data_IF_813482952199
#
_entry.id   IF_813482952199
#
_cell.length_a   1.000
_cell.length_b   1.000
_cell.length_c   1.000
_cell.angle_alpha   90.00
_cell.angle_beta   90.00
_cell.angle_gamma   90.00
#
_symmetry.space_group_name_H-M   'P 1'
#
loop_
_entity.id
_entity.type
_entity.pdbx_description
1 polymer ?
#
# COMPACT_ATOMS: atom_id res chain seq x y z
N UNK A 1 -12.13 20.87 13.37
CA UNK A 1 -11.52 19.05 13.49
C UNK A 1 -13.53 18.20 13.07
N UNK A 2 -13.23 17.41 11.89
CA UNK A 2 -14.93 17.62 11.49
C UNK A 2 -15.15 15.94 11.88
N UNK A 3 -15.69 15.99 12.97
CA UNK A 3 -16.67 14.88 13.95
C UNK A 3 -16.75 13.68 12.95
N UNK A 4 -17.39 13.56 11.61
CA UNK A 4 -17.30 12.85 10.62
C UNK A 4 -16.14 11.93 10.36
N UNK A 5 -15.34 12.57 10.00
CA UNK A 5 -13.77 12.14 9.97
C UNK A 5 -13.29 11.29 11.09
N UNK A 6 -13.43 11.74 12.10
CA UNK A 6 -13.00 10.47 13.20
C UNK A 6 -13.99 10.13 13.56
N UNK A 7 -15.41 9.99 13.41
CA UNK A 7 -16.38 8.79 13.33
C UNK A 7 -15.76 7.61 11.68
N UNK A 8 -15.46 8.13 10.93
CA UNK A 8 -15.28 7.25 10.15
C UNK A 8 -13.90 6.72 10.15
N UNK A 9 -12.82 6.85 11.08
CA UNK A 9 -11.44 6.20 11.04
C UNK A 9 -11.92 5.70 12.65
N UNK A 10 -12.77 5.71 13.16
CA UNK A 10 -13.28 4.94 14.61
C UNK A 10 -13.57 3.79 14.19
N UNK A 11 -14.91 3.83 13.08
CA UNK A 11 -15.65 2.53 12.89
C UNK A 11 -14.54 1.54 11.57
N UNK A 12 -13.67 2.52 11.06
CA UNK A 12 -12.33 1.41 10.40
C UNK A 12 -11.68 0.59 11.38
N UNK A 13 -11.32 1.60 12.61
CA UNK A 13 -11.07 0.70 13.68
C UNK A 13 -11.31 -0.67 14.37
N UNK A 14 -12.76 -0.22 14.54
CA UNK A 14 -13.16 -1.22 15.22
C UNK A 14 -14.09 -2.23 13.99
N UNK A 15 -13.59 -2.05 12.95
CA UNK A 15 -13.82 -3.02 11.74
C UNK A 15 -12.33 -4.02 12.12
N UNK A 16 -11.64 -3.65 11.80
CA UNK A 16 -10.05 -4.18 11.73
C UNK A 16 -9.88 -5.03 12.68
N UNK A 17 -10.13 -4.21 14.21
CA UNK A 17 -9.74 -5.43 15.37
C UNK A 17 -11.32 -6.12 15.64
N UNK A 18 -12.37 -6.02 15.05
CA UNK A 18 -13.09 -6.97 14.48
C UNK A 18 -12.74 -8.23 13.93
N UNK A 19 -11.63 -8.00 12.59
CA UNK A 19 -10.98 -9.02 11.75
C UNK A 19 -9.74 -9.78 12.20
N UNK A 20 -9.19 -9.63 13.32
CA UNK A 20 -8.25 -10.00 14.06
C UNK A 20 -8.35 -11.77 14.82
N UNK A 21 -7.61 -11.92 14.42
CA UNK A 21 -7.95 -13.99 14.85
C UNK A 21 -7.80 -13.95 16.09
N UNK A 22 -8.82 -14.29 16.52
CA UNK A 22 -9.72 -14.26 18.00
C UNK A 22 -10.29 -16.10 18.17
N UNK A 23 -9.70 -16.71 19.00
CA UNK A 23 -10.13 -18.38 19.19
C UNK A 23 -11.39 -18.70 18.86
N UNK A 24 -12.17 -17.83 18.44
CA UNK A 24 -14.04 -18.24 18.52
C UNK A 24 -14.25 -17.84 16.92
N UNK A 25 -13.97 -19.24 16.23
CA UNK A 25 -14.01 -19.29 14.89
C UNK A 25 -15.84 -18.52 14.35
N UNK A 26 -16.63 -18.40 14.89
CA UNK A 26 -18.20 -17.54 14.57
C UNK A 26 -17.97 -16.01 14.17
N UNK A 27 -17.08 -15.35 14.94
CA UNK A 27 -17.05 -13.96 14.91
C UNK A 27 -16.21 -13.06 13.81
N UNK A 28 -15.24 -14.28 12.93
CA UNK A 28 -14.24 -14.13 12.14
C UNK A 28 -15.32 -13.47 10.53
N UNK A 29 -16.66 -14.08 10.37
CA UNK A 29 -17.58 -13.79 9.62
C UNK A 29 -18.37 -12.22 9.59
N UNK A 30 -18.42 -12.36 11.11
CA UNK A 30 -19.12 -11.15 11.31
C UNK A 30 -18.10 -9.74 11.25
N UNK A 31 -16.60 -9.80 11.31
CA UNK A 31 -15.85 -9.01 11.08
C UNK A 31 -15.45 -8.87 10.30
N UNK A 32 -15.54 -9.40 8.97
CA UNK A 32 -15.45 -9.63 7.38
C UNK A 32 -16.74 -8.63 7.42
N UNK A 33 -17.84 -8.87 7.57
CA UNK A 33 -19.24 -7.94 7.46
C UNK A 33 -19.27 -6.65 7.90
N UNK A 34 -18.58 -6.59 9.12
CA UNK A 34 -18.09 -5.35 9.51
C UNK A 34 -17.31 -4.16 8.91
N UNK A 35 -16.21 -4.87 8.37
CA UNK A 35 -15.30 -4.21 7.43
C UNK A 35 -15.73 -4.12 6.04
N UNK A 36 -16.39 -4.95 5.54
CA UNK A 36 -17.05 -4.36 4.18
C UNK A 36 -18.28 -3.52 4.38
N UNK A 37 -18.57 -3.70 5.29
CA UNK A 37 -19.67 -2.61 5.36
C UNK A 37 -19.40 -1.36 5.90
N UNK A 38 -18.28 -1.26 6.99
CA UNK A 38 -17.83 0.03 7.18
C UNK A 38 -16.91 0.62 6.22
N UNK A 39 -16.18 0.01 5.33
CA UNK A 39 -15.18 0.08 4.24
C UNK A 39 -16.31 0.30 3.19
N UNK A 40 -17.16 0.20 2.59
CA UNK A 40 -18.25 0.24 1.78
C UNK A 40 -18.78 1.86 2.43
N UNK A 41 -19.46 1.81 3.19
CA UNK A 41 -19.64 3.02 4.00
C UNK A 41 -19.31 3.81 3.74
N UNK A 42 -17.52 4.11 4.38
CA UNK A 42 -16.63 5.22 3.93
C UNK A 42 -16.52 5.45 2.65
N UNK A 43 -16.12 4.97 2.01
CA UNK A 43 -16.42 4.75 0.33
C UNK A 43 -17.88 5.33 -0.23
N UNK A 44 -18.67 4.99 0.40
CA UNK A 44 -20.10 5.58 0.15
C UNK A 44 -19.78 7.07 0.73
N UNK A 45 -19.37 7.37 1.91
CA UNK A 45 -19.71 8.85 2.44
C UNK A 45 -18.48 9.53 1.98
N UNK A 46 -17.23 9.12 1.17
CA UNK A 46 -16.62 9.53 0.46
C UNK A 46 -16.74 9.83 -0.93
N UNK A 47 -18.25 8.79 -1.85
CA UNK A 47 -18.69 9.25 -2.54
C UNK A 47 -19.59 10.38 -2.45
N UNK A 48 -20.55 10.53 -1.41
CA UNK A 48 -20.85 11.21 -1.22
C UNK A 48 -21.29 12.87 -0.82
N UNK A 49 -19.82 12.84 0.33
CA UNK A 49 -19.28 13.77 0.12
C UNK A 49 -18.57 14.72 -0.97
N UNK A 50 -18.19 13.81 -2.16
CA UNK A 50 -17.45 13.79 -3.84
C UNK A 50 -18.92 14.47 -4.41
N UNK A 51 -19.93 13.80 -4.36
CA UNK A 51 -21.13 14.26 -5.04
C UNK A 51 -22.14 15.37 -4.53
N UNK A 52 -21.90 15.18 -3.48
CA UNK A 52 -22.15 17.14 -2.35
C UNK A 52 -21.29 18.09 -3.22
N UNK A 53 -19.87 18.00 -3.43
CA UNK A 53 -19.01 18.80 -3.85
C UNK A 53 -18.97 19.08 -5.57
N UNK A 54 -19.75 18.02 -6.12
CA UNK A 54 -19.81 17.48 -7.80
C UNK A 54 -21.30 17.97 -8.33
N UNK A 55 -22.04 18.25 -7.32
CA UNK A 55 -23.03 19.40 -8.38
C UNK A 55 -22.73 20.30 -8.55
N UNK A 56 -21.73 20.55 -8.69
CA UNK A 56 -20.72 22.02 -9.53
C UNK A 56 -20.08 21.83 -10.27
N UNK A 57 -20.49 20.58 -10.94
CA UNK A 57 -19.26 19.84 -11.78
C UNK A 57 -19.70 19.30 -12.82
N UNK A 58 -19.66 19.24 -14.30
CA UNK A 58 -20.90 18.60 -15.43
C UNK A 58 -19.92 17.45 -15.87
N UNK A 59 -18.67 17.30 -15.40
CA UNK A 59 -17.89 16.04 -16.43
C UNK A 59 -16.84 15.18 -15.59
N UNK A 60 -17.68 14.78 -13.93
CA UNK A 60 -16.70 13.87 -13.17
C UNK A 60 -17.63 13.26 -12.15
N UNK A 61 -17.83 12.11 -13.72
CA UNK A 61 -18.44 10.76 -12.85
C UNK A 61 -17.32 10.12 -12.32
N UNK A 62 -17.24 9.81 -10.77
CA UNK A 62 -16.55 8.71 -10.39
C UNK A 62 -16.50 7.60 -11.40
N UNK A 63 -16.06 7.17 -11.70
CA UNK A 63 -15.53 5.92 -13.08
C UNK A 63 -15.67 4.77 -12.51
N UNK A 64 -17.13 3.85 -12.85
CA UNK A 64 -17.62 2.76 -12.25
C UNK A 64 -16.30 1.87 -11.81
N UNK A 65 -15.51 1.88 -13.08
CA UNK A 65 -13.86 1.27 -12.75
C UNK A 65 -12.87 1.49 -11.54
N UNK A 66 -13.15 2.92 -11.03
CA UNK A 66 -12.51 3.41 -9.77
C UNK A 66 -13.11 2.44 -8.61
N UNK A 67 -14.21 2.63 -8.18
CA UNK A 67 -15.13 1.67 -7.44
C UNK A 67 -14.52 0.58 -7.17
N UNK A 68 -14.64 -0.26 -8.22
CA UNK A 68 -14.38 -1.84 -8.77
C UNK A 68 -12.97 -2.25 -8.16
N UNK A 69 -12.22 -1.73 -8.64
CA UNK A 69 -10.78 -1.73 -8.34
C UNK A 69 -10.17 -1.58 -6.48
N UNK A 70 -10.89 -0.43 -6.65
CA UNK A 70 -10.58 0.47 -5.06
C UNK A 70 -11.62 -0.91 -3.93
N UNK A 71 -12.39 -1.56 -4.41
CA UNK A 71 -13.06 -2.86 -3.43
C UNK A 71 -11.92 -4.02 -3.36
N UNK A 72 -11.88 -4.01 -4.42
CA UNK A 72 -11.17 -5.33 -4.65
C UNK A 72 -9.41 -5.01 -4.03
N UNK A 73 -8.86 -4.07 -4.00
CA UNK A 73 -7.74 -3.46 -3.54
C UNK A 73 -7.95 -3.55 -1.90
N UNK A 74 -8.85 -3.25 -1.49
CA UNK A 74 -9.30 -2.99 0.16
C UNK A 74 -9.96 -4.21 0.63
N UNK A 75 -10.35 -5.15 -0.08
CA UNK A 75 -10.80 -6.39 0.15
C UNK A 75 -9.19 -7.58 0.00
N UNK A 76 -8.58 -7.25 -0.79
CA UNK A 76 -7.36 -8.26 -0.98
C UNK A 76 -6.44 -7.94 0.56
N UNK A 77 -6.06 -6.26 0.59
CA UNK A 77 -5.43 -5.82 1.51
C UNK A 77 -6.07 -6.64 2.92
N UNK A 78 -7.22 -6.76 3.40
CA UNK A 78 -7.73 -7.22 4.15
C UNK A 78 -7.81 -9.06 4.21
N UNK A 79 -7.68 -9.30 2.73
CA UNK A 79 -7.42 -10.95 3.22
C UNK A 79 -6.21 -11.40 2.98
N UNK A 80 -5.40 -10.56 3.00
CA UNK A 80 -4.06 -10.63 3.33
C UNK A 80 -3.47 -10.87 4.41
N UNK A 81 -4.21 -10.23 5.54
CA UNK A 81 -3.49 -10.25 6.81
C UNK A 81 -4.41 -11.20 7.69
N UNK A 82 -5.93 -11.76 6.86
CA UNK A 82 -6.78 -12.29 7.59
C UNK A 82 -6.53 -13.95 7.53
N UNK A 83 -5.50 -14.51 6.42
CA UNK A 83 -5.45 -15.82 6.09
C UNK A 83 -4.30 -16.10 6.90
N UNK A 84 -4.76 -17.52 7.66
CA UNK A 84 -3.57 -18.08 8.30
C UNK A 84 -2.80 -19.02 7.83
N UNK A 85 -3.21 -19.02 6.54
CA UNK A 85 -1.87 -19.81 5.54
C UNK A 85 -0.91 -19.25 4.54
N UNK A 86 -0.13 -18.87 5.24
CA UNK A 86 1.00 -17.83 4.14
C UNK A 86 1.39 -17.98 2.79
N UNK A 87 0.85 -18.91 2.06
CA UNK A 87 0.92 -18.79 0.36
C UNK A 87 0.01 -17.96 0.32
N UNK A 88 -1.59 -18.63 0.42
CA UNK A 88 -2.82 -18.26 0.44
C UNK A 88 -2.78 -16.22 0.65
N UNK A 89 -2.50 -16.01 1.60
CA UNK A 89 -1.79 -14.54 2.01
C UNK A 89 -0.84 -13.62 1.15
N UNK A 90 0.28 -14.33 0.98
CA UNK A 90 1.30 -13.93 -0.48
C UNK A 90 -0.31 -13.69 -1.88
N UNK A 91 -0.44 -14.95 -2.22
CA UNK A 91 -1.88 -14.96 -3.61
C UNK A 91 -2.45 -13.40 -3.33
N UNK A 92 -3.00 -13.30 -2.39
CA UNK A 92 -4.19 -12.15 -2.00
C UNK A 92 -3.25 -10.79 -2.45
N UNK A 93 -2.00 -10.74 -2.09
CA UNK A 93 -1.00 -9.86 -2.06
C UNK A 93 -1.07 -9.00 -3.36
N UNK A 94 -0.53 -10.35 -4.27
CA UNK A 94 -0.51 -10.29 -6.10
C UNK A 94 -2.01 -9.29 -6.41
N UNK A 95 -3.01 -9.82 -6.26
CA UNK A 95 -4.42 -9.25 -6.16
C UNK A 95 -4.42 -7.81 -5.98
N UNK A 96 -3.73 -7.58 -4.61
CA UNK A 96 -3.40 -6.04 -3.97
C UNK A 96 -3.47 -5.27 -4.76
N UNK A 97 -1.91 -6.04 -5.08
CA UNK A 97 -0.75 -4.91 -5.97
C UNK A 97 -1.33 -4.87 -7.39
N UNK A 98 -2.19 -5.73 -8.11
CA UNK A 98 -2.62 -5.69 -9.39
C UNK A 98 -3.78 -4.80 -9.57
N UNK A 99 -4.55 -4.85 -8.27
CA UNK A 99 -5.68 -3.79 -8.35
C UNK A 99 -4.90 -2.33 -8.36
N UNK A 100 -4.14 -2.28 -7.37
CA UNK A 100 -3.43 -0.63 -6.59
C UNK A 100 -3.02 -0.33 -8.26
N UNK A 101 -2.13 -1.31 -9.20
CA UNK A 101 -1.38 -0.77 -10.55
C UNK A 101 -3.19 -0.22 -11.42
N UNK A 102 -4.34 -1.43 -11.50
CA UNK A 102 -5.20 -0.31 -12.28
C UNK A 102 -6.00 1.12 -12.08
N UNK A 103 -6.04 0.69 -10.07
CA UNK A 103 -5.48 2.59 -9.92
C UNK A 103 -5.28 3.95 -10.64
N UNK A 104 -3.53 2.93 -10.43
CA UNK A 104 -2.78 4.58 -11.36
C UNK A 104 -2.86 4.33 -12.36
N UNK A 105 -3.77 3.61 -13.78
CA UNK A 105 -4.34 3.77 -14.95
C UNK A 105 -4.90 4.28 -14.86
N UNK A 106 -6.42 4.13 -14.30
CA UNK A 106 -7.28 5.77 -13.98
C UNK A 106 -6.74 6.88 -13.63
N UNK A 107 -5.71 6.84 -13.04
CA UNK A 107 -4.97 8.27 -12.56
C UNK A 107 -4.50 9.22 -14.10
N UNK A 108 -4.27 7.91 -14.94
CA UNK A 108 -3.60 8.03 -16.20
C UNK A 108 -1.74 7.69 -15.91
N UNK A 109 -1.25 7.38 -14.68
CA UNK A 109 0.04 6.95 -14.11
C UNK A 109 0.75 6.18 -14.75
N UNK A 110 0.71 6.01 -16.25
CA UNK A 110 1.11 4.74 -17.15
C UNK A 110 2.29 4.41 -16.37
N UNK A 111 3.88 4.77 -16.47
CA UNK A 111 4.61 4.60 -15.80
C UNK A 111 4.80 3.89 -14.78
N UNK A 112 3.93 4.01 -13.60
CA UNK A 112 4.25 4.00 -11.50
C UNK A 112 3.37 2.63 -12.15
N UNK A 113 2.00 2.62 -12.63
CA UNK A 113 1.49 1.53 -13.23
C UNK A 113 2.35 -0.18 -13.74
N UNK A 114 2.84 -0.11 -14.77
CA UNK A 114 3.55 -0.67 -15.42
C UNK A 114 4.90 -1.07 -14.50
N UNK A 115 5.69 0.12 -13.52
CA UNK A 115 6.78 -0.86 -12.79
C UNK A 115 6.03 -1.37 -11.61
N UNK A 116 4.40 -1.17 -10.83
CA UNK A 116 4.39 -1.51 -10.21
C UNK A 116 4.14 -3.55 -10.34
N UNK A 117 3.37 -3.73 -11.84
CA UNK A 117 3.27 -5.02 -12.13
C UNK A 117 4.35 -5.75 -12.44
N UNK A 118 5.51 -5.29 -13.03
CA UNK A 118 7.05 -5.64 -13.18
C UNK A 118 7.64 -6.06 -11.95
N UNK A 119 7.42 -5.08 -11.45
CA UNK A 119 8.77 -4.64 -9.65
C UNK A 119 7.97 -5.22 -8.70
N UNK A 120 7.06 -5.30 -8.54
CA UNK A 120 6.16 -5.95 -7.00
C UNK A 120 5.08 -7.04 -7.66
N UNK A 121 4.11 -7.32 -8.81
CA UNK A 121 3.79 -8.32 -8.94
C UNK A 121 4.88 -9.25 -9.33
N UNK A 122 5.17 -8.88 -10.22
CA UNK A 122 6.15 -9.63 -10.70
C UNK A 122 7.69 -10.40 -10.03
N UNK A 123 8.52 -9.46 -10.29
CA UNK A 123 9.63 -9.95 -9.55
C UNK A 123 9.31 -10.29 -8.02
N UNK A 124 9.19 -9.71 -6.84
CA UNK A 124 9.18 -9.55 -5.87
C UNK A 124 8.30 -10.54 -5.37
N UNK A 125 7.18 -10.74 -5.73
CA UNK A 125 6.07 -11.18 -5.25
C UNK A 125 6.22 -13.32 -5.82
N UNK A 126 6.37 -12.93 -6.83
CA UNK A 126 6.54 -14.27 -7.15
C UNK A 126 8.26 -14.75 -6.05
N UNK A 127 9.31 -14.18 -6.64
CA UNK A 127 10.24 -14.67 -5.89
C UNK A 127 10.01 -14.60 -3.93
N UNK A 128 9.02 -13.92 -3.36
CA UNK A 128 8.32 -14.33 -2.07
C UNK A 128 7.51 -15.11 -2.49
N UNK A 129 6.76 -15.87 -3.01
CA UNK A 129 6.30 -16.95 -2.83
C UNK A 129 6.86 -17.94 -2.84
N UNK A 130 7.51 -17.95 -3.49
CA UNK A 130 8.43 -19.69 -4.17
C UNK A 130 9.43 -19.05 -2.65
N UNK A 131 9.59 -18.22 -2.08
CA UNK A 131 10.67 -18.43 -0.85
C UNK A 131 9.87 -18.83 0.20
N UNK A 132 8.67 -18.65 0.49
CA UNK A 132 7.51 -19.43 1.25
C UNK A 132 7.28 -20.30 1.35
N UNK A 133 6.91 -20.78 0.19
CA UNK A 133 6.77 -21.90 -0.29
C UNK A 133 7.85 -22.94 0.11
N UNK A 134 8.98 -22.96 -0.63
CA UNK A 134 10.18 -23.69 0.16
C UNK A 134 10.36 -23.70 1.29
N UNK A 135 10.11 -23.03 1.97
CA UNK A 135 10.12 -22.82 3.92
C UNK A 135 8.97 -23.11 4.77
N UNK A 136 7.82 -23.90 3.86
CA UNK A 136 6.71 -24.32 4.73
C UNK A 136 7.06 -25.99 4.68
N UNK A 137 7.44 -26.45 5.74
CA UNK A 137 8.36 -27.63 5.70
C UNK A 137 6.75 -29.02 5.86
N UNK A 138 6.73 -29.36 4.91
CA UNK A 138 5.14 -30.52 4.50
C UNK A 138 5.55 -31.45 6.27
N UNK A 139 5.15 -31.57 6.90
CA UNK A 139 4.81 -32.00 7.63
C UNK A 139 4.22 -31.83 9.35
N UNK A 140 3.53 -30.27 9.76
CA UNK A 140 2.89 -30.46 10.80
C UNK A 140 3.81 -30.03 11.98
N UNK A 141 4.47 -29.77 12.15
CA UNK A 141 5.41 -29.10 13.51
C UNK A 141 4.47 -28.21 13.98
N UNK A 142 3.30 -28.26 15.21
CA UNK A 142 2.22 -27.91 15.61
C UNK A 142 2.83 -25.95 15.72
N UNK A 143 1.94 -25.20 14.37
CA UNK A 143 2.22 -24.18 14.42
C UNK A 143 2.18 -23.49 16.21
N UNK A 144 3.41 -22.83 16.33
CA UNK A 144 3.89 -22.87 17.62
C UNK A 144 2.72 -21.86 18.15
N UNK A 145 2.54 -21.80 19.40
CA UNK A 145 0.95 -20.88 19.72
C UNK A 145 1.33 -19.54 19.91
N UNK A 146 2.78 -19.27 19.80
CA UNK A 146 2.94 -17.54 19.32
C UNK A 146 2.41 -17.12 17.96
N UNK A 147 2.13 -18.39 17.32
CA UNK A 147 2.10 -17.22 15.41
C UNK A 147 0.30 -17.52 15.91
N UNK A 148 -0.56 -18.52 16.62
CA UNK A 148 -1.82 -18.15 16.86
C UNK A 148 -2.44 -17.84 17.75
N UNK A 149 -1.82 -16.31 18.16
CA UNK A 149 -2.69 -15.06 18.79
C UNK A 149 -1.77 -13.91 18.93
N UNK A 150 -2.26 -12.84 18.14
CA UNK A 150 -1.35 -11.89 18.63
C UNK A 150 -1.39 -11.58 19.54
N UNK A 151 0.07 -11.13 20.27
CA UNK A 151 0.59 -10.35 21.22
C UNK A 151 -0.38 -9.63 21.97
N UNK A 152 -0.10 -8.53 21.03
CA UNK A 152 -1.42 -7.21 21.35
C UNK A 152 -2.24 -6.77 20.55
N UNK A 153 -3.34 -7.38 20.17
CA UNK A 153 -4.19 -6.65 19.02
C UNK A 153 -4.77 -5.35 19.21
N UNK A 154 -4.92 -5.15 20.19
CA UNK A 154 -5.57 -3.87 20.57
C UNK A 154 -4.53 -2.72 19.90
N UNK A 155 -3.03 -2.92 20.58
CA UNK A 155 -2.34 -2.02 20.26
C UNK A 155 -2.15 -1.41 19.28
N UNK A 156 -1.86 -2.94 18.28
CA UNK A 156 -1.67 -2.89 16.90
C UNK A 156 -2.71 -2.43 16.20
N UNK A 157 -4.04 -1.94 16.24
CA UNK A 157 -5.42 -1.34 15.61
C UNK A 157 -5.23 -0.14 16.51
N UNK A 158 -4.87 0.49 17.45
CA UNK A 158 -4.69 1.18 17.90
C UNK A 158 -3.77 2.94 16.98
N UNK A 159 -2.66 2.05 17.40
CA UNK A 159 -1.33 2.58 16.89
C UNK A 159 -1.69 3.02 15.16
N UNK A 160 -2.12 1.62 14.46
CA UNK A 160 -2.28 1.48 12.81
C UNK A 160 -3.47 3.03 12.48
N UNK A 161 -4.52 2.64 13.40
CA UNK A 161 -5.71 4.07 12.98
C UNK A 161 -5.35 5.30 13.71
N UNK A 162 -4.73 5.80 14.75
CA UNK A 162 -4.19 7.31 15.41
C UNK A 162 -2.87 7.73 14.01
N UNK A 163 -2.16 6.76 13.41
CA UNK A 163 -1.55 7.13 12.15
C UNK A 163 -2.48 7.37 11.23
N UNK A 164 -3.38 6.58 10.68
CA UNK A 164 -4.28 6.86 9.75
C UNK A 164 -4.74 8.16 9.83
N UNK A 165 -5.88 8.35 11.00
CA UNK A 165 -6.43 9.59 11.83
C UNK A 165 -5.26 10.41 11.74
N UNK A 166 -4.07 10.60 11.94
CA UNK A 166 -3.02 11.94 11.52
C UNK A 166 -2.53 12.10 10.21
N UNK A 167 -2.79 11.51 9.24
CA UNK A 167 -2.61 10.98 7.56
C UNK A 167 -3.88 12.28 7.41
N UNK A 168 -5.06 11.47 7.55
CA UNK A 168 -5.99 11.98 6.59
C UNK A 168 -6.47 13.24 7.22
N UNK A 169 -5.77 13.76 8.57
CA UNK A 169 -6.34 15.20 9.25
C UNK A 169 -5.04 15.88 8.27
N UNK A 170 -3.96 15.78 8.29
CA UNK A 170 -2.78 16.49 7.60
C UNK A 170 -3.14 16.40 6.07
N UNK A 171 -3.64 15.54 5.02
CA UNK A 171 -4.32 15.37 4.02
C UNK A 171 -5.48 16.52 3.85
N UNK A 172 -6.41 16.48 4.60
CA UNK A 172 -7.30 16.90 4.64
C UNK A 172 -7.88 18.24 5.71
N UNK A 173 -6.32 18.98 6.15
CA UNK A 173 -6.15 20.40 6.70
C UNK A 173 -6.24 21.52 5.59
N UNK A 174 -7.48 22.03 5.14
CA UNK A 174 -7.41 23.17 4.28
C UNK A 174 -7.18 24.18 5.37
N UNK A 175 -6.00 25.02 5.35
CA UNK A 175 -5.73 26.42 5.85
C UNK A 175 -7.17 27.09 5.28
N UNK A 176 -7.87 27.51 6.53
CA UNK A 176 -8.59 28.67 6.31
C UNK A 176 -8.37 30.07 5.60
N UNK A 177 -9.10 30.60 4.92
CA UNK A 177 -8.85 31.92 4.70
C UNK A 177 -8.45 33.03 5.85
N UNK A 178 -7.44 33.30 5.78
CA UNK A 178 -6.94 33.94 6.65
C UNK A 178 -6.07 33.53 8.32
N UNK A 179 -5.74 32.32 8.21
CA UNK A 179 -4.63 31.79 8.48
C UNK A 179 -3.26 32.08 8.00
N UNK A 180 -2.48 32.12 8.38
CA UNK A 180 -0.85 32.16 7.84
C UNK A 180 -0.35 31.44 7.02
N UNK A 181 -0.36 30.39 7.48
CA UNK A 181 -0.19 29.56 6.22
C UNK A 181 -1.22 29.61 4.91
N UNK A 182 -1.99 30.31 4.93
CA UNK A 182 -2.51 30.22 3.37
C UNK A 182 -1.82 31.31 2.78
N UNK A 183 -1.27 32.38 3.58
CA UNK A 183 -0.72 33.68 2.31
C UNK A 183 0.98 33.27 1.94
N UNK A 184 1.87 31.92 2.33
CA UNK A 184 2.58 31.65 1.99
C UNK A 184 3.29 31.35 0.66
N UNK A 185 3.82 32.56 -0.83
CA UNK A 185 3.46 32.39 -1.87
C UNK A 185 4.64 31.17 -2.54
N UNK A 186 4.98 30.65 -1.70
CA UNK A 186 6.00 29.93 -2.75
C UNK A 186 5.78 27.91 -2.68
N UNK A 187 4.70 28.07 -1.80
CA UNK A 187 4.42 26.19 -2.13
C UNK A 187 2.91 26.30 -1.49
N UNK A 188 2.17 26.83 -1.28
CA UNK A 188 0.35 27.06 -1.17
C UNK A 188 -0.17 27.02 -2.21
N UNK A 189 0.56 28.19 -3.63
CA UNK A 189 -0.08 28.86 -4.42
C UNK A 189 -0.14 28.19 -5.45
N UNK A 190 0.95 26.97 -5.77
CA UNK A 190 1.44 26.43 -6.97
C UNK A 190 0.07 24.95 -6.09
N UNK A 191 0.52 24.54 -5.52
CA UNK A 191 -0.08 22.92 -5.09
C UNK A 191 -1.51 22.82 -4.99
N UNK A 192 -2.18 24.50 -4.65
CA UNK A 192 -3.51 24.71 -4.59
C UNK A 192 -4.51 25.18 -6.32
N UNK A 193 -3.57 25.57 -7.09
CA UNK A 193 -3.87 25.81 -8.72
C UNK A 193 -3.80 24.33 -9.22
N UNK A 194 -2.46 23.49 -9.14
CA UNK A 194 -2.82 22.03 -9.48
C UNK A 194 -3.51 21.10 -8.79
N UNK A 195 -4.16 21.05 -7.73
CA UNK A 195 -5.38 20.70 -6.82
C UNK A 195 -6.81 21.24 -7.31
N UNK A 196 -7.09 22.46 -7.47
CA UNK A 196 -8.16 23.34 -8.18
C UNK A 196 -8.25 22.81 -9.51
N UNK A 197 -7.17 22.93 -10.14
CA UNK A 197 -6.85 22.12 -11.94
C UNK A 197 -7.65 20.73 -12.24
N UNK A 198 -7.37 20.21 -10.91
CA UNK A 198 -6.94 18.65 -11.15
C UNK A 198 -8.98 18.02 -10.60
N UNK A 199 -9.46 18.60 -10.05
CA UNK A 199 -10.33 19.10 -9.29
C UNK A 199 -11.74 19.80 -10.51
N UNK A 200 -11.15 20.10 -11.41
CA UNK A 200 -12.05 20.92 -12.29
C UNK A 200 -12.18 22.36 -11.99
N UNK A 201 -11.91 22.90 -11.24
CA UNK A 201 -11.99 24.23 -10.54
C UNK A 201 -11.42 25.40 -11.30
N UNK A 202 -12.15 25.64 -12.56
CA UNK A 202 -11.39 26.73 -13.41
C UNK A 202 -11.72 28.16 -12.58
N UNK A 203 -10.55 28.31 -11.74
CA UNK A 203 -10.00 29.60 -10.73
C UNK A 203 -9.77 30.48 -12.00
N UNK A 204 -10.83 31.63 -12.54
CA UNK A 204 -9.80 32.57 -13.30
C UNK A 204 -8.49 33.24 -13.12
N UNK A 205 -8.08 33.39 -11.98
CA UNK A 205 -6.46 33.48 -11.73
C UNK A 205 -5.67 32.31 -12.01
N UNK A 206 -5.92 31.82 -12.04
CA UNK A 206 -4.84 29.88 -12.42
C UNK A 206 -4.88 29.84 -14.22
N UNK A 207 -5.45 30.56 -14.95
CA UNK A 207 -6.07 30.22 -16.74
C UNK A 207 -4.60 30.33 -17.56
N UNK A 208 -3.41 30.52 -16.90
CA UNK A 208 -2.09 30.49 -17.58
C UNK A 208 -1.61 29.01 -16.92
N UNK A 209 -1.80 28.29 -16.07
CA UNK A 209 -0.61 27.43 -15.78
C UNK A 209 -0.70 26.10 -17.17
N UNK A 210 0.22 25.87 -18.14
CA UNK A 210 0.06 24.74 -18.42
C UNK A 210 0.06 23.80 -17.55
N UNK A 211 -1.11 22.96 -17.80
CA UNK A 211 -1.40 21.44 -17.52
C UNK A 211 -0.02 20.75 -17.90
N UNK A 212 0.83 20.83 -16.54
CA UNK A 212 1.59 19.70 -16.95
C UNK A 212 1.47 18.16 -17.37
N UNK A 213 1.45 17.59 -18.54
CA UNK A 213 1.10 16.08 -19.02
C UNK A 213 1.58 15.26 -17.72
N UNK A 214 0.80 15.29 -16.23
CA UNK A 214 1.60 14.82 -15.09
C UNK A 214 1.09 13.35 -15.38
N UNK A 215 2.19 12.54 -15.42
CA UNK A 215 1.98 10.94 -16.05
C UNK A 215 2.88 10.69 -17.07
N UNK A 216 3.42 11.29 -17.99
CA UNK A 216 3.77 11.48 -19.22
C UNK A 216 5.23 10.52 -19.15
N UNK A 217 5.81 9.41 -19.34
CA UNK A 217 6.65 8.67 -19.49
C UNK A 217 8.02 9.46 -19.73
N UNK A 218 8.30 10.50 -20.70
CA UNK A 218 8.94 11.34 -21.15
C UNK A 218 9.25 12.74 -20.11
N UNK A 219 8.35 12.81 -19.58
CA UNK A 219 8.45 13.92 -18.61
C UNK A 219 8.96 13.22 -17.28
N UNK A 220 8.81 12.21 -16.70
CA UNK A 220 9.87 11.66 -15.62
C UNK A 220 11.16 11.23 -16.16
N UNK A 221 11.75 10.73 -17.31
CA UNK A 221 12.67 10.09 -18.07
C UNK A 221 13.33 11.81 -17.87
N UNK A 222 13.27 12.49 -18.44
CA UNK A 222 14.07 14.06 -18.29
C UNK A 222 14.15 14.46 -16.86
N UNK A 223 12.99 14.31 -15.95
CA UNK A 223 13.61 14.54 -14.41
C UNK A 223 14.32 13.68 -13.71
N UNK A 224 14.36 12.21 -14.07
CA UNK A 224 15.44 11.76 -13.29
C UNK A 224 16.92 11.59 -13.89
N UNK A 225 16.74 11.72 -15.27
CA UNK A 225 18.68 12.11 -15.70
C UNK A 225 19.24 13.20 -15.48
N UNK A 226 17.80 14.83 -15.18
CA UNK A 226 18.59 16.21 -15.00
C UNK A 226 18.67 16.35 -13.31
N UNK A 227 17.44 16.46 -12.87
CA UNK A 227 17.50 16.55 -11.36
C UNK A 227 17.85 15.55 -10.52
N UNK A 228 17.15 14.12 -10.71
CA UNK A 228 17.48 13.05 -9.79
C UNK A 228 18.58 12.39 -10.14
N UNK A 229 19.74 12.92 -10.91
CA UNK A 229 20.74 11.70 -11.45
C UNK A 229 21.69 11.19 -10.37
N UNK A 230 21.82 11.65 -9.12
CA UNK A 230 22.60 11.46 -8.26
C UNK A 230 21.83 10.12 -7.52
N UNK A 231 20.21 10.28 -7.30
CA UNK A 231 19.42 9.76 -6.55
C UNK A 231 19.33 8.01 -7.77
N UNK A 232 19.74 8.21 -9.28
CA UNK A 232 19.34 6.94 -10.15
C UNK A 232 20.42 6.46 -10.21
N UNK A 233 21.65 6.93 -9.57
CA UNK A 233 23.23 6.49 -9.51
C UNK A 233 23.22 5.57 -8.37
N UNK A 234 22.87 6.38 -7.14
CA UNK A 234 23.02 5.59 -5.51
C UNK A 234 21.81 4.46 -6.25
N UNK A 235 20.66 4.34 -6.80
CA UNK A 235 19.82 3.46 -6.84
C UNK A 235 21.00 1.95 -7.47
N UNK A 236 21.57 2.46 -8.30
CA UNK A 236 22.14 1.30 -9.32
C UNK A 236 23.52 0.76 -8.29
N UNK A 237 24.08 1.74 -7.56
CA UNK A 237 24.85 1.02 -6.79
C UNK A 237 24.26 0.54 -5.36
N UNK A 238 23.14 0.85 -5.24
CA UNK A 238 22.27 -0.20 -4.14
C UNK A 238 21.91 -1.66 -4.80
N UNK A 239 21.49 -1.71 -6.31
CA UNK A 239 20.91 -3.01 -6.76
C UNK A 239 22.07 -3.55 -7.33
N UNK A 240 23.88 -3.14 -7.16
CA UNK A 240 25.01 -3.91 -7.60
C UNK A 240 25.51 -4.74 -5.98
N UNK A 241 24.75 -3.72 -5.06
CA UNK A 241 24.93 -4.42 -3.31
C UNK A 241 24.76 -5.31 -3.26
N UNK A 242 22.99 -5.02 -3.30
CA UNK A 242 22.16 -6.03 -3.07
C UNK A 242 22.21 -7.43 -3.86
N UNK A 243 22.19 -7.19 -5.14
CA UNK A 243 22.68 -8.60 -6.04
C UNK A 243 24.36 -8.98 -5.45
N UNK A 244 25.02 -8.38 -5.00
CA UNK A 244 26.31 -9.13 -4.05
C UNK A 244 25.91 -9.83 -2.82
N UNK A 245 25.17 -9.24 -1.88
CA UNK A 245 24.78 -9.44 -0.70
C UNK A 245 24.07 -11.19 -0.75
N UNK A 246 22.99 -11.42 -1.66
CA UNK A 246 22.50 -12.01 -2.32
C UNK A 246 22.93 -13.32 -2.65
N UNK A 247 24.01 -13.24 -4.03
CA UNK A 247 25.28 -14.34 -4.26
C UNK A 247 25.92 -14.86 -2.39
N UNK A 248 26.34 -13.72 -1.96
CA UNK A 248 27.44 -14.26 -0.77
C UNK A 248 26.44 -15.27 0.20
N UNK A 249 25.31 -14.72 0.19
CA UNK A 249 24.60 -15.24 1.48
C UNK A 249 23.61 -17.05 1.10
N UNK A 250 23.61 -17.09 -0.06
CA UNK A 250 22.88 -17.89 -0.63
C UNK A 250 24.28 -19.38 -0.44
N UNK A 251 25.71 -19.55 -0.95
CA UNK A 251 26.70 -19.88 -0.13
C UNK A 251 26.15 -20.82 0.41
N UNK A 252 26.27 -22.08 0.60
CA UNK A 252 26.94 -23.19 1.51
C UNK A 252 27.98 -22.97 1.98
N UNK A 253 28.17 -23.27 3.31
CA UNK A 253 29.39 -23.71 3.86
C UNK A 253 29.41 -25.36 4.06
N UNK A 254 30.06 -25.87 3.16
CA UNK A 254 30.33 -27.42 3.60
C UNK A 254 30.78 -27.93 4.91
N UNK A 255 30.45 -28.49 5.87
CA UNK A 255 31.24 -28.71 6.90
C UNK A 255 33.03 -29.35 6.47
N UNK A 256 33.68 -28.99 7.53
CA UNK A 256 35.12 -29.40 7.44
C UNK A 256 35.21 -30.96 7.38
N UNK A 257 35.42 -31.45 6.26
CA UNK A 257 35.96 -33.11 6.10
C UNK A 257 36.31 -33.78 7.67
N UNK A 258 35.49 -34.28 8.25
CA UNK A 258 35.85 -34.60 9.43
C UNK A 258 36.80 -35.85 9.01
N UNK A 259 38.35 -35.30 9.12
CA UNK A 259 39.58 -36.42 9.02
C UNK A 259 39.53 -37.96 9.04
N UNK A 260 39.53 -38.49 8.29
CA UNK A 260 39.05 -39.86 8.60
C UNK A 260 40.04 -40.55 9.43
N UNK A 261 38.86 -40.97 10.40
CA UNK A 261 39.45 -42.03 11.55
C UNK A 261 39.81 -43.33 10.76
N UNK A 262 41.08 -43.10 10.96
CA UNK A 262 41.62 -44.59 10.41
C UNK A 262 41.34 -45.03 10.94
N UNK A 263 40.91 -46.29 10.20
CA UNK A 263 40.91 -47.56 10.89
C UNK A 263 42.30 -48.19 10.98
N UNK A 264 42.64 -48.24 12.15
CA UNK A 264 43.76 -48.78 13.04
C UNK A 264 43.72 -50.18 12.61
N UNK A 265 44.36 -50.93 11.58
CA UNK A 265 44.56 -52.09 11.03
C UNK A 265 44.47 -53.33 12.89
N UNK A 266 44.00 -54.36 12.84
CA UNK A 266 43.64 -55.15 13.63
C UNK A 266 45.24 -55.60 14.02
N UNK A 267 45.53 -55.89 14.95
CA UNK A 267 46.02 -57.05 15.81
C UNK A 267 45.28 -57.82 16.66
#
# INVERSE_FOLDING_TARGET
>A
MDCTLLIAVALGALGVFLLLPRPAASWRKLGALITVLVGGGGLFYLSRWAELQASASPAGGLSLYFYIFAAIAVGSALAVISHPKPLYAALYFVILTLATSALFLTLYAEFIAIVLIVIYAGAILVTYVFVIMLASTPGGAPAADYDKVSADPLVAVLVSFLLLATVLQLMFHVPSPGSPGFMDANTGLHARALMAANLGYHLPQFSGVKTPAVGGMAVLGRNLYSHYALALELAGVLLTVAMVGAVVISRKNEPPAALGSGELPSE
#
